data_IF_414100417438
#
_entry.id   IF_414100417438
#
_cell.length_a   1.000
_cell.length_b   1.000
_cell.length_c   1.000
_cell.angle_alpha   90.00
_cell.angle_beta   90.00
_cell.angle_gamma   90.00
#
_symmetry.space_group_name_H-M   'P 1'
#
loop_
_entity.id
_entity.type
_entity.pdbx_description
1 polymer ?
#
# COMPACT_ATOMS: atom_id res chain seq x y z
N UNK A 1 25.70 29.61 -24.26
CA UNK A 1 24.57 28.71 -24.15
C UNK A 1 23.85 30.18 -22.79
N UNK A 2 22.90 30.94 -23.48
CA UNK A 2 22.14 31.84 -22.36
C UNK A 2 21.57 30.72 -20.83
N UNK A 3 21.02 31.65 -20.08
CA UNK A 3 20.42 30.88 -18.92
C UNK A 3 19.05 30.34 -19.47
N UNK A 4 18.04 31.15 -20.36
CA UNK A 4 17.01 30.86 -20.75
C UNK A 4 17.17 29.75 -21.92
N UNK A 5 18.23 29.50 -22.47
CA UNK A 5 17.87 28.46 -23.09
C UNK A 5 17.83 26.95 -22.39
N UNK A 6 18.47 27.16 -21.19
CA UNK A 6 17.79 25.93 -20.16
C UNK A 6 16.58 25.79 -19.95
N UNK A 7 15.82 26.88 -20.49
CA UNK A 7 13.98 26.72 -19.84
C UNK A 7 13.56 26.76 -21.36
N UNK A 8 14.27 26.29 -22.69
CA UNK A 8 13.24 25.97 -23.83
C UNK A 8 12.05 25.34 -24.03
N UNK A 9 12.13 24.03 -22.94
CA UNK A 9 11.09 23.41 -22.72
C UNK A 9 9.89 23.64 -21.17
N UNK A 10 9.03 23.78 -21.68
CA UNK A 10 8.19 24.12 -20.26
C UNK A 10 7.20 22.41 -19.80
N UNK A 11 7.75 21.73 -18.66
CA UNK A 11 7.03 21.24 -18.53
C UNK A 11 5.41 21.51 -17.84
N UNK A 12 4.49 21.17 -17.89
CA UNK A 12 2.98 21.31 -17.49
C UNK A 12 2.04 20.49 -17.19
N UNK A 13 2.21 20.69 -15.69
CA UNK A 13 1.28 18.83 -15.12
C UNK A 13 0.08 19.40 -14.75
N UNK A 14 -1.03 18.60 -15.09
CA UNK A 14 -1.96 19.03 -15.34
C UNK A 14 -3.29 17.97 -14.48
N UNK A 15 -3.81 18.04 -13.76
CA UNK A 15 -4.85 17.23 -12.82
C UNK A 15 -5.98 16.16 -13.70
N UNK A 16 -6.40 16.57 -14.84
CA UNK A 16 -6.73 15.78 -15.59
C UNK A 16 -6.83 16.29 -17.23
N UNK A 17 -6.93 15.51 -17.94
CA UNK A 17 -7.06 15.79 -19.55
C UNK A 17 -7.60 17.09 -20.32
N UNK A 18 -8.58 17.07 -20.20
CA UNK A 18 -9.80 18.34 -20.43
C UNK A 18 -8.73 19.77 -20.03
N UNK A 19 -8.36 20.03 -18.61
CA UNK A 19 -7.12 20.97 -18.58
C UNK A 19 -6.36 21.26 -19.59
N UNK A 20 -5.41 19.94 -19.46
CA UNK A 20 -4.15 19.58 -20.59
C UNK A 20 -5.36 20.81 -21.47
N UNK A 21 -5.41 19.81 -22.25
CA UNK A 21 -6.19 20.42 -23.84
C UNK A 21 -6.49 21.97 -23.79
N UNK A 22 -7.02 22.74 -22.70
CA UNK A 22 -7.69 23.71 -22.94
C UNK A 22 -6.20 24.58 -22.51
N UNK A 23 -5.69 23.80 -21.54
CA UNK A 23 -3.90 25.03 -21.34
C UNK A 23 -2.93 24.90 -22.89
N UNK A 24 -3.46 23.80 -24.14
CA UNK A 24 -2.72 24.27 -24.89
C UNK A 24 -3.39 24.79 -26.16
N UNK A 25 -4.45 24.79 -26.01
CA UNK A 25 -5.77 25.89 -26.68
C UNK A 25 -5.24 27.71 -26.54
N UNK A 26 -5.51 27.70 -24.85
CA UNK A 26 -4.68 29.12 -24.33
C UNK A 26 -3.59 29.21 -24.98
N UNK A 27 -2.15 28.81 -24.85
CA UNK A 27 -1.30 28.93 -24.92
C UNK A 27 -1.03 29.11 -26.67
N UNK A 28 -1.46 28.16 -27.32
CA UNK A 28 -1.10 28.31 -28.77
C UNK A 28 -1.60 29.48 -29.01
N UNK A 29 -3.31 30.16 -28.99
CA UNK A 29 -3.70 31.83 -28.85
C UNK A 29 -2.84 32.83 -28.51
N UNK A 30 -2.59 32.52 -26.91
CA UNK A 30 -1.70 33.88 -26.78
C UNK A 30 -0.57 33.53 -27.41
N UNK A 31 0.39 32.49 -27.96
CA UNK A 31 1.77 32.97 -28.73
C UNK A 31 1.66 33.92 -30.06
N UNK A 32 0.33 33.18 -31.02
CA UNK A 32 -0.27 33.75 -32.29
C UNK A 32 -0.58 35.37 -31.84
N UNK A 33 -0.96 35.60 -30.28
CA UNK A 33 -1.84 36.84 -30.50
C UNK A 33 -0.37 37.95 -30.09
N UNK A 34 0.76 37.50 -29.45
CA UNK A 34 1.93 38.20 -29.35
C UNK A 34 2.84 38.10 -30.24
N UNK A 35 2.52 36.96 -31.25
CA UNK A 35 3.65 37.28 -32.78
C UNK A 35 2.80 38.66 -33.38
N UNK A 36 1.75 38.65 -33.41
CA UNK A 36 0.85 39.71 -34.24
C UNK A 36 1.47 40.72 -33.58
N UNK A 37 1.53 41.16 -32.68
CA UNK A 37 1.43 42.15 -31.83
C UNK A 37 2.89 42.48 -31.72
N UNK A 38 3.88 41.75 -31.61
CA UNK A 38 5.08 42.10 -32.15
C UNK A 38 5.73 42.16 -33.69
N UNK A 39 5.05 42.36 -34.42
CA UNK A 39 4.87 42.24 -35.88
C UNK A 39 6.28 40.96 -36.42
N UNK A 40 6.15 39.85 -35.65
CA UNK A 40 7.16 38.43 -35.93
C UNK A 40 6.14 37.60 -36.75
N UNK A 41 6.60 36.94 -37.91
CA UNK A 41 6.15 35.89 -38.44
C UNK A 41 5.44 34.78 -37.66
N UNK A 42 4.41 34.31 -37.62
CA UNK A 42 4.15 33.30 -37.07
C UNK A 42 4.72 32.29 -36.92
N UNK A 43 5.48 32.11 -35.53
CA UNK A 43 6.19 30.32 -35.49
C UNK A 43 5.31 29.42 -34.62
N UNK A 44 5.10 28.55 -35.10
CA UNK A 44 4.57 27.28 -34.32
C UNK A 44 5.54 27.05 -33.08
N UNK A 45 4.04 26.98 -32.24
CA UNK A 45 4.44 26.44 -30.80
C UNK A 45 4.02 25.27 -30.39
N UNK A 46 4.90 24.14 -30.88
CA UNK A 46 4.96 22.82 -30.42
C UNK A 46 4.42 22.19 -28.95
N UNK A 47 3.13 22.67 -28.64
CA UNK A 47 2.94 21.60 -27.57
C UNK A 47 2.28 20.44 -27.01
N UNK A 48 2.73 19.61 -26.84
CA UNK A 48 1.96 18.29 -27.12
C UNK A 48 1.92 17.57 -25.59
N UNK A 49 0.62 16.95 -25.57
CA UNK A 49 0.32 16.41 -24.66
C UNK A 49 0.27 14.88 -23.97
N UNK A 50 0.89 14.71 -23.09
CA UNK A 50 1.07 13.48 -22.16
C UNK A 50 0.29 12.93 -21.26
N UNK A 51 -0.98 11.94 -21.60
CA UNK A 51 -1.84 11.43 -20.92
C UNK A 51 -1.95 10.16 -20.49
N UNK A 52 -3.09 9.26 -19.31
CA UNK A 52 -2.03 7.90 -19.03
C UNK A 52 -3.57 7.58 -20.54
N UNK A 53 -3.97 7.57 -21.04
CA UNK A 53 -5.32 7.56 -22.37
C UNK A 53 -3.69 7.25 -23.73
N UNK A 54 -2.65 7.69 -23.88
CA UNK A 54 -2.01 7.79 -25.03
C UNK A 54 -0.96 6.44 -24.21
N UNK A 55 -0.83 6.28 -25.72
CA UNK A 55 0.48 4.64 -26.11
C UNK A 55 1.55 4.86 -25.42
N UNK A 56 1.90 4.30 -24.85
CA UNK A 56 3.68 4.31 -24.13
C UNK A 56 4.45 4.64 -25.02
N UNK A 57 4.40 4.11 -26.16
CA UNK A 57 5.10 4.48 -27.49
C UNK A 57 5.23 5.65 -28.12
N UNK A 58 4.16 6.50 -28.24
CA UNK A 58 4.02 7.85 -28.13
C UNK A 58 4.91 8.45 -27.28
N UNK A 59 4.54 8.41 -25.91
CA UNK A 59 4.90 9.06 -24.74
C UNK A 59 6.36 8.97 -24.90
N UNK A 60 7.06 7.77 -25.38
CA UNK A 60 8.65 7.98 -25.34
C UNK A 60 8.98 8.75 -26.89
N UNK A 61 8.24 8.55 -27.78
CA UNK A 61 8.63 9.78 -28.77
C UNK A 61 8.48 11.18 -28.68
N UNK A 62 7.50 11.62 -28.05
CA UNK A 62 7.81 13.06 -27.21
C UNK A 62 8.68 13.14 -26.79
N UNK A 63 9.27 12.40 -25.63
CA UNK A 63 10.28 12.69 -25.12
C UNK A 63 11.54 12.95 -25.58
N UNK A 64 11.69 12.04 -26.55
CA UNK A 64 13.17 11.66 -27.79
C UNK A 64 12.67 12.77 -28.44
N UNK A 65 11.92 13.48 -29.12
CA UNK A 65 11.98 14.47 -29.96
C UNK A 65 12.17 15.73 -28.66
N UNK A 66 12.09 16.06 -27.27
CA UNK A 66 11.92 17.13 -26.58
C UNK A 66 13.81 16.74 -25.87
N UNK A 67 14.31 15.74 -26.02
CA UNK A 67 15.95 15.43 -26.12
C UNK A 67 16.39 15.84 -27.12
N UNK A 68 16.28 15.34 -28.12
CA UNK A 68 17.08 16.30 -29.75
C UNK A 68 17.25 17.70 -29.34
N UNK A 69 15.70 18.30 -29.13
CA UNK A 69 15.85 19.82 -29.00
C UNK A 69 17.01 19.96 -28.22
N UNK A 70 17.62 19.60 -27.45
CA UNK A 70 19.30 19.85 -26.77
C UNK A 70 20.53 19.12 -27.07
N UNK A 71 20.25 18.23 -27.94
CA UNK A 71 21.33 17.41 -28.19
C UNK A 71 22.60 17.96 -29.33
N UNK A 72 22.53 19.61 -29.57
CA UNK A 72 23.48 20.17 -30.91
C UNK A 72 24.16 21.25 -29.88
N UNK A 73 25.43 21.50 -30.57
CA UNK A 73 26.12 22.64 -30.24
C UNK A 73 25.30 23.92 -30.38
N UNK A 74 24.81 24.40 -31.39
CA UNK A 74 24.03 25.50 -32.05
C UNK A 74 22.86 24.51 -31.53
N UNK A 75 21.50 25.79 -31.33
CA UNK A 75 20.17 25.41 -30.52
C UNK A 75 19.27 25.57 -32.13
N UNK A 76 18.65 24.84 -32.29
CA UNK A 76 17.67 24.59 -33.23
C UNK A 76 16.43 25.80 -33.12
N UNK A 77 15.77 25.71 -33.91
CA UNK A 77 14.69 27.31 -34.25
C UNK A 77 13.83 26.72 -33.44
N UNK A 78 13.10 27.65 -32.40
CA UNK A 78 12.27 27.38 -31.32
C UNK A 78 10.98 26.74 -32.31
N UNK A 79 10.83 27.12 -32.93
CA UNK A 79 9.41 26.55 -34.04
C UNK A 79 9.97 25.44 -34.74
N UNK A 80 10.81 24.93 -34.60
CA UNK A 80 11.26 23.45 -34.81
C UNK A 80 11.10 22.26 -33.69
N UNK A 81 10.93 22.63 -32.86
CA UNK A 81 11.71 22.11 -31.66
C UNK A 81 10.18 21.65 -30.46
N UNK A 82 10.03 20.81 -29.78
CA UNK A 82 8.91 20.97 -28.90
C UNK A 82 9.20 22.11 -27.62
N UNK A 83 7.73 22.67 -27.46
CA UNK A 83 8.01 24.39 -26.55
C UNK A 83 7.11 23.56 -25.29
N UNK A 84 6.52 22.46 -25.04
CA UNK A 84 5.52 22.58 -23.96
C UNK A 84 5.32 21.33 -23.92
N UNK A 85 5.38 20.43 -23.21
CA UNK A 85 4.76 19.57 -22.76
C UNK A 85 3.59 19.26 -21.51
N UNK A 86 2.56 19.19 -22.32
CA UNK A 86 1.57 18.84 -21.07
C UNK A 86 1.21 17.63 -20.21
N UNK A 87 1.07 17.51 -19.65
CA UNK A 87 1.33 16.10 -18.31
C UNK A 87 0.12 15.77 -17.54
N UNK A 88 -0.54 14.79 -17.59
CA UNK A 88 -1.26 14.39 -16.07
C UNK A 88 -0.11 13.57 -15.45
N UNK A 89 -0.85 12.52 -14.56
CA UNK A 89 0.42 11.34 -13.66
C UNK A 89 0.96 10.48 -14.78
N UNK A 90 0.79 10.48 -16.10
CA UNK A 90 1.51 9.86 -16.31
C UNK A 90 3.41 10.47 -16.54
N UNK A 91 3.59 11.63 -16.46
CA UNK A 91 4.62 11.98 -15.83
C UNK A 91 5.34 11.60 -14.83
N UNK A 92 4.86 11.09 -13.68
CA UNK A 92 5.41 11.07 -12.85
C UNK A 92 5.67 9.46 -13.00
N UNK A 93 5.60 8.58 -13.66
CA UNK A 93 6.17 6.98 -13.60
C UNK A 93 6.42 6.63 -15.42
N UNK A 94 7.40 6.08 -15.31
CA UNK A 94 7.82 5.40 -16.41
C UNK A 94 8.17 6.08 -17.77
N UNK A 95 8.81 7.68 -17.36
CA UNK A 95 9.63 8.08 -18.58
C UNK A 95 10.61 8.80 -17.94
N UNK A 96 11.65 8.99 -18.22
CA UNK A 96 13.09 9.18 -18.06
C UNK A 96 13.36 10.18 -18.80
N UNK A 97 13.99 11.64 -18.32
CA UNK A 97 14.21 12.45 -19.15
C UNK A 97 14.90 13.67 -18.11
N UNK A 98 16.31 13.77 -18.53
CA UNK A 98 17.12 14.45 -17.11
C UNK A 98 17.28 16.38 -17.45
N UNK A 99 16.68 16.42 -18.33
CA UNK A 99 16.96 18.18 -18.42
C UNK A 99 15.98 19.09 -18.59
N UNK A 100 14.42 18.33 -17.80
CA UNK A 100 13.47 20.13 -17.73
C UNK A 100 14.17 20.65 -16.69
N UNK A 101 14.40 21.80 -16.91
CA UNK A 101 14.37 22.65 -15.88
C UNK A 101 13.44 23.81 -15.66
N UNK A 102 12.25 23.74 -16.25
CA UNK A 102 11.23 24.66 -15.32
C UNK A 102 9.68 23.60 -16.10
N UNK A 103 8.88 23.65 -14.10
CA UNK A 103 7.72 22.62 -13.91
C UNK A 103 6.56 23.83 -13.96
N UNK A 104 5.61 23.32 -14.26
CA UNK A 104 4.28 24.21 -13.79
C UNK A 104 3.29 23.09 -13.43
N UNK A 105 2.92 23.56 -11.79
CA UNK A 105 1.68 22.37 -11.94
C UNK A 105 0.37 22.98 -11.92
N UNK A 106 -0.87 23.26 -12.57
CA UNK A 106 -1.72 23.57 -12.96
C UNK A 106 -2.97 22.92 -11.89
N UNK A 107 -3.14 23.42 -10.34
CA UNK A 107 -3.47 22.58 -9.41
C UNK A 107 -2.28 21.30 -9.20
N UNK A 108 -3.05 21.12 -7.76
CA UNK A 108 -2.09 19.70 -7.03
C UNK A 108 -2.20 18.80 -7.39
N UNK A 109 -1.56 17.87 -7.57
CA UNK A 109 -1.75 16.27 -7.75
C UNK A 109 -2.62 15.84 -6.61
N UNK A 110 -3.31 14.83 -7.14
CA UNK A 110 -4.09 13.81 -5.98
C UNK A 110 -3.03 13.58 -4.75
N UNK A 111 -2.48 12.79 -5.27
CA UNK A 111 -0.80 12.34 -4.37
C UNK A 111 0.07 13.28 -4.17
N UNK A 112 0.88 12.97 -2.52
CA UNK A 112 1.83 13.50 -2.33
C UNK A 112 3.01 13.11 -3.55
N UNK A 113 2.98 11.91 -3.26
CA UNK A 113 3.45 10.88 -3.54
C UNK A 113 4.23 11.09 -5.11
N UNK A 114 2.97 11.21 -6.29
CA UNK A 114 3.24 11.91 -7.49
C UNK A 114 3.34 13.45 -7.85
N UNK A 115 3.20 14.35 -6.56
CA UNK A 115 3.83 15.56 -6.63
C UNK A 115 5.44 15.49 -6.52
N UNK A 116 6.09 14.43 -5.43
CA UNK A 116 7.13 14.54 -6.08
C UNK A 116 8.21 13.58 -6.68
N UNK A 117 7.22 12.74 -7.29
CA UNK A 117 7.93 12.24 -8.44
C UNK A 117 8.15 13.16 -9.55
N UNK A 118 6.95 13.85 -10.28
CA UNK A 118 6.62 14.70 -11.32
C UNK A 118 7.98 15.74 -10.95
N UNK A 119 7.88 16.39 -9.48
CA UNK A 119 8.82 17.64 -9.50
C UNK A 119 10.45 17.13 -9.50
N UNK A 120 10.59 15.97 -9.16
CA UNK A 120 11.70 15.45 -9.27
C UNK A 120 12.58 15.19 -10.73
N UNK A 121 11.61 15.19 -11.60
CA UNK A 121 11.92 15.24 -12.89
C UNK A 121 12.46 16.35 -13.76
N UNK A 122 12.65 17.98 -12.87
CA UNK A 122 12.96 19.12 -12.91
C UNK A 122 14.31 19.54 -12.17
N UNK A 123 15.00 20.01 -13.26
CA UNK A 123 16.47 20.76 -12.47
C UNK A 123 17.81 20.13 -11.93
N UNK A 124 17.36 18.53 -12.55
CA UNK A 124 18.53 17.20 -12.38
C UNK A 124 19.79 17.81 -12.97
N UNK A 125 20.16 18.10 -14.14
CA UNK A 125 21.45 18.70 -15.02
C UNK A 125 21.15 20.42 -14.71
N UNK A 126 21.36 21.13 -14.36
CA UNK A 126 20.68 22.49 -14.05
C UNK A 126 19.95 22.95 -12.98
N UNK A 127 20.10 23.73 -12.23
CA UNK A 127 19.32 24.73 -12.14
C UNK A 127 17.88 24.78 -12.49
N UNK A 128 16.87 24.18 -12.04
CA UNK A 128 15.49 24.69 -12.19
C UNK A 128 14.59 24.88 -11.47
N UNK A 129 13.29 25.60 -11.89
CA UNK A 129 12.29 25.41 -10.65
C UNK A 129 10.87 24.87 -11.16
N UNK A 130 10.30 25.20 -9.74
CA UNK A 130 8.72 24.48 -9.88
C UNK A 130 7.98 25.45 -9.35
N UNK A 131 6.77 25.45 -10.26
CA UNK A 131 6.03 26.76 -10.14
C UNK A 131 4.35 25.83 -9.87
N UNK A 132 3.72 25.90 -8.15
CA UNK A 132 2.33 25.78 -8.17
C UNK A 132 1.28 26.86 -8.57
N UNK A 133 0.50 26.77 -10.14
CA UNK A 133 -0.73 27.14 -10.46
C UNK A 133 -1.64 26.87 -9.60
N UNK A 134 -2.40 27.43 -8.03
CA UNK A 134 -3.24 26.63 -7.48
C UNK A 134 -4.59 26.92 -7.89
N UNK A 135 -5.76 25.92 -8.05
CA UNK A 135 -6.71 26.16 -8.59
C UNK A 135 -7.91 27.20 -7.33
N UNK A 136 -8.01 28.35 -7.40
CA UNK A 136 -8.80 28.68 -5.94
C UNK A 136 -10.21 28.56 -5.63
N UNK A 137 -10.68 27.65 -6.63
CA UNK A 137 -11.80 27.11 -6.02
C UNK A 137 -11.84 25.65 -5.05
N UNK A 138 -10.33 25.51 -5.85
CA UNK A 138 -9.96 24.07 -5.11
C UNK A 138 -9.26 24.46 -3.52
N UNK A 139 -10.37 23.81 -2.06
CA UNK A 139 -9.92 23.81 -0.89
C UNK A 139 -8.84 23.56 -0.60
N UNK A 140 -8.34 22.35 -1.43
CA UNK A 140 -6.83 21.42 -1.12
C UNK A 140 -5.81 22.75 -1.49
N UNK A 141 -5.89 23.19 -2.22
CA UNK A 141 -4.97 24.31 -3.08
C UNK A 141 -4.48 25.27 -2.45
N UNK A 142 -5.41 25.98 -1.56
CA UNK A 142 -5.46 26.86 -0.97
C UNK A 142 -5.25 26.69 0.36
N UNK A 143 -5.35 25.88 0.98
CA UNK A 143 -4.63 24.80 2.17
C UNK A 143 -3.27 24.88 1.68
N UNK A 144 -2.86 24.74 0.93
CA UNK A 144 -1.70 23.93 0.71
C UNK A 144 -0.52 25.56 0.10
N UNK A 145 -1.36 26.52 0.35
CA UNK A 145 -0.52 27.52 -0.39
C UNK A 145 -0.50 28.40 1.21
N UNK A 146 -1.88 28.20 2.23
CA UNK A 146 -1.75 28.52 3.21
C UNK A 146 -0.77 28.47 4.47
N UNK A 147 -0.37 27.25 3.57
CA UNK A 147 0.44 26.24 4.77
C UNK A 147 1.87 25.93 3.82
N UNK A 148 2.23 26.46 2.89
CA UNK A 148 3.38 26.19 1.80
C UNK A 148 4.63 25.50 2.79
N UNK A 149 4.98 26.84 3.83
CA UNK A 149 6.43 25.94 4.56
C UNK A 149 6.53 24.62 5.14
N UNK A 150 5.33 24.36 5.83
CA UNK A 150 5.02 23.47 6.61
C UNK A 150 4.80 22.24 5.53
N UNK A 151 3.79 22.59 4.56
CA UNK A 151 3.85 21.09 3.40
C UNK A 151 5.19 20.92 2.90
N UNK A 152 5.84 21.75 2.53
CA UNK A 152 7.35 21.52 1.81
C UNK A 152 8.46 20.61 2.57
N UNK A 153 8.09 21.18 3.78
CA UNK A 153 8.90 20.61 5.53
C UNK A 153 8.68 19.18 5.35
N UNK A 154 7.55 19.05 5.39
CA UNK A 154 7.11 17.44 6.33
C UNK A 154 6.79 16.82 4.83
N UNK A 155 7.03 17.06 3.48
CA UNK A 155 6.48 16.57 2.31
C UNK A 155 6.60 14.97 2.30
N UNK A 156 7.81 14.44 2.83
CA UNK A 156 8.04 12.98 2.76
C UNK A 156 7.14 12.55 3.69
N UNK A 157 6.73 13.27 5.03
CA UNK A 157 6.37 12.35 5.89
C UNK A 157 4.59 11.89 5.82
N UNK A 158 4.22 13.24 4.33
CA UNK A 158 2.61 12.96 4.11
C UNK A 158 2.70 11.64 2.90
N UNK A 159 3.04 11.20 2.39
CA UNK A 159 3.88 9.70 1.28
C UNK A 159 2.81 8.97 2.11
N UNK A 160 1.79 8.35 1.71
CA UNK A 160 1.19 7.16 2.33
C UNK A 160 1.64 5.80 1.99
N UNK A 161 2.19 5.43 3.19
CA UNK A 161 3.04 3.86 2.59
C UNK A 161 2.24 2.82 1.78
N UNK A 162 3.04 2.50 1.31
CA UNK A 162 2.98 1.09 0.08
C UNK A 162 2.04 0.34 1.03
N UNK A 163 0.75 0.07 -0.41
CA UNK A 163 -0.04 -0.79 0.09
C UNK A 163 0.87 -2.38 0.86
N UNK A 164 0.22 -2.28 1.63
CA UNK A 164 0.43 -3.84 2.52
C UNK A 164 0.64 -5.42 1.80
N UNK A 165 1.48 -5.76 1.58
CA UNK A 165 1.59 -7.17 1.09
C UNK A 165 1.10 -8.19 1.85
N UNK A 166 -0.56 -9.05 1.20
CA UNK A 166 -0.55 -10.00 2.10
C UNK A 166 0.27 -10.48 3.25
N UNK A 167 1.45 -11.05 2.60
CA UNK A 167 2.94 -11.94 3.05
C UNK A 167 3.75 -10.96 4.14
N UNK A 168 3.56 -9.71 4.15
CA UNK A 168 4.39 -9.01 4.73
C UNK A 168 5.43 -9.37 6.19
N UNK A 169 6.19 -9.84 5.71
CA UNK A 169 7.51 -10.53 6.83
C UNK A 169 7.14 -9.92 8.32
N UNK A 170 7.24 -8.79 8.75
CA UNK A 170 6.89 -8.52 9.90
C UNK A 170 5.61 -8.54 10.43
N UNK A 171 3.80 -8.59 9.71
CA UNK A 171 2.51 -8.86 9.92
C UNK A 171 2.84 -10.25 10.20
N UNK A 172 3.16 -11.42 9.72
CA UNK A 172 3.32 -12.63 10.01
C UNK A 172 3.85 -12.86 11.17
N UNK A 173 4.74 -12.52 11.64
CA UNK A 173 5.81 -12.34 12.74
C UNK A 173 4.91 -12.15 13.57
N UNK A 174 4.52 -10.67 13.92
CA UNK A 174 3.41 -10.02 15.25
C UNK A 174 2.37 -10.89 15.39
N UNK A 175 1.63 -11.89 14.14
CA UNK A 175 0.46 -12.07 14.45
C UNK A 175 1.13 -13.92 15.25
N UNK A 176 2.28 -13.99 15.23
CA UNK A 176 2.57 -15.81 15.65
C UNK A 176 1.70 -16.10 16.96
N UNK A 177 2.44 -14.71 17.96
CA UNK A 177 2.20 -15.06 19.43
C UNK A 177 0.33 -14.91 19.46
N UNK A 178 -0.54 -14.53 18.52
CA UNK A 178 -2.15 -14.90 18.89
C UNK A 178 -2.27 -16.19 18.08
N UNK A 179 -1.49 -17.05 17.08
CA UNK A 179 -1.63 -18.62 17.21
C UNK A 179 -1.52 -19.36 18.05
N UNK A 180 -0.01 -19.25 18.52
CA UNK A 180 -0.32 -19.87 19.82
C UNK A 180 -1.42 -20.02 20.45
N UNK A 181 -1.66 -18.57 20.91
CA UNK A 181 -2.76 -18.64 21.98
C UNK A 181 -4.21 -19.75 21.32
N UNK A 182 -4.20 -19.13 20.05
CA UNK A 182 -5.72 -19.52 19.20
C UNK A 182 -5.50 -21.45 19.53
N UNK A 183 -4.42 -21.79 18.69
CA UNK A 183 -3.95 -23.80 19.27
C UNK A 183 -4.60 -23.59 20.58
N UNK A 184 -3.56 -23.30 21.21
CA UNK A 184 -4.08 -23.68 22.85
C UNK A 184 -5.27 -23.38 23.69
N UNK A 185 -5.95 -23.00 22.81
CA UNK A 185 -7.69 -22.55 23.11
C UNK A 185 -8.44 -24.04 22.14
N UNK A 186 -7.94 -23.66 21.05
CA UNK A 186 -8.45 -24.86 20.00
C UNK A 186 -8.40 -26.37 20.83
N UNK A 187 -6.81 -26.86 21.25
CA UNK A 187 -6.22 -27.91 21.77
C UNK A 187 -7.42 -28.24 22.93
N UNK A 188 -7.88 -27.16 23.99
CA UNK A 188 -8.15 -27.61 25.32
C UNK A 188 -9.72 -27.65 24.92
N UNK A 189 -10.61 -26.94 23.85
CA UNK A 189 -11.38 -27.40 23.49
C UNK A 189 -11.86 -28.91 22.40
N UNK A 190 -10.84 -29.36 21.82
CA UNK A 190 -10.23 -30.40 21.32
C UNK A 190 -10.86 -31.62 22.34
N UNK A 191 -9.93 -31.63 23.57
CA UNK A 191 -9.37 -32.51 25.15
C UNK A 191 -11.00 -32.49 24.94
N UNK A 192 -11.69 -31.06 25.19
CA UNK A 192 -13.19 -31.29 26.38
C UNK A 192 -14.07 -31.73 25.29
N UNK A 193 -14.00 -31.67 24.27
CA UNK A 193 -15.28 -32.74 23.44
C UNK A 193 -14.93 -33.90 23.57
N UNK A 194 -13.87 -34.46 23.20
CA UNK A 194 -13.24 -35.96 23.47
C UNK A 194 -13.28 -36.65 24.57
N UNK A 195 -13.27 -35.63 26.16
CA UNK A 195 -13.51 -36.60 26.84
C UNK A 195 -14.86 -37.17 27.37
N UNK A 196 -14.84 -38.08 28.51
CA UNK A 196 -16.52 -38.55 28.89
C UNK A 196 -16.83 -37.64 29.21
N UNK A 197 -18.13 -37.76 29.50
CA UNK A 197 -19.37 -36.47 30.62
C UNK A 197 -19.03 -36.18 31.76
N UNK A 198 -18.74 -37.22 32.57
CA UNK A 198 -17.66 -37.59 34.18
C UNK A 198 -16.68 -36.94 34.52
N UNK A 199 -15.65 -36.62 33.14
CA UNK A 199 -14.28 -36.55 32.82
C UNK A 199 -14.31 -34.69 32.32
N UNK A 200 -15.05 -34.37 31.93
CA UNK A 200 -14.84 -33.27 31.21
C UNK A 200 -14.72 -32.31 32.18
N UNK A 201 -15.22 -32.34 32.93
CA UNK A 201 -14.87 -31.24 34.71
C UNK A 201 -13.63 -31.35 35.03
N UNK A 202 -12.85 -32.24 34.41
CA UNK A 202 -11.29 -32.42 34.98
C UNK A 202 -10.22 -31.91 33.69
N UNK A 203 -10.80 -31.87 32.57
CA UNK A 203 -10.23 -31.43 31.42
C UNK A 203 -8.84 -30.30 31.70
N UNK A 204 -7.84 -30.15 31.68
CA UNK A 204 -6.82 -29.17 32.25
C UNK A 204 -7.17 -28.11 31.27
N UNK A 205 -7.29 -26.44 31.61
CA UNK A 205 -7.10 -25.37 30.82
C UNK A 205 -5.32 -25.21 30.16
N UNK A 206 -5.72 -24.25 28.98
CA UNK A 206 -4.56 -24.38 28.47
C UNK A 206 -4.46 -22.87 28.52
N UNK A 207 -4.83 -21.82 29.57
CA UNK A 207 -4.70 -20.59 29.83
C UNK A 207 -3.61 -20.29 30.81
N UNK A 208 -2.86 -21.68 31.10
CA UNK A 208 -1.39 -21.03 31.87
C UNK A 208 -0.25 -21.57 30.79
N UNK A 209 1.04 -21.03 30.48
CA UNK A 209 2.00 -20.91 30.22
C UNK A 209 3.14 -22.27 30.64
N UNK A 210 2.61 -22.40 32.07
CA UNK A 210 3.47 -23.51 32.60
C UNK A 210 2.61 -24.95 32.12
N UNK A 211 1.64 -24.96 31.70
CA UNK A 211 1.36 -26.06 31.04
C UNK A 211 1.51 -26.53 29.12
N UNK A 212 2.01 -25.43 28.54
CA UNK A 212 2.27 -25.11 27.66
C UNK A 212 3.63 -25.38 27.49
N UNK A 213 4.67 -25.05 28.66
CA UNK A 213 5.66 -25.06 29.10
C UNK A 213 5.96 -27.03 29.37
N UNK A 214 5.50 -27.77 29.62
CA UNK A 214 5.16 -29.09 29.85
C UNK A 214 4.57 -29.92 28.71
N UNK A 215 4.24 -29.44 27.69
CA UNK A 215 3.81 -29.99 26.71
C UNK A 215 5.55 -30.16 25.97
N UNK A 216 5.87 -28.91 25.42
CA UNK A 216 6.46 -28.49 24.60
C UNK A 216 7.82 -29.22 25.26
N UNK A 217 8.18 -29.38 26.77
CA UNK A 217 9.40 -30.33 27.32
C UNK A 217 9.16 -31.85 27.09
N UNK A 218 7.94 -32.06 27.40
CA UNK A 218 7.25 -33.41 27.25
C UNK A 218 7.59 -34.43 25.32
N UNK A 219 7.53 -33.36 24.47
CA UNK A 219 7.54 -34.02 23.27
C UNK A 219 7.72 -32.74 22.17
N UNK A 220 9.13 -31.87 22.38
CA UNK A 220 9.54 -30.73 21.61
C UNK A 220 8.87 -30.84 20.40
N UNK A 221 9.67 -31.74 19.70
CA UNK A 221 9.88 -32.02 18.06
C UNK A 221 8.33 -32.27 17.38
N UNK A 222 7.18 -33.18 18.18
CA UNK A 222 5.53 -32.83 18.27
C UNK A 222 4.62 -31.62 18.21
N UNK A 223 5.17 -30.83 19.34
CA UNK A 223 4.92 -29.54 19.95
C UNK A 223 5.30 -28.53 18.50
N UNK A 224 6.46 -28.60 18.10
CA UNK A 224 7.05 -26.87 17.41
C UNK A 224 6.33 -27.62 15.79
N UNK A 225 6.13 -29.09 15.05
CA UNK A 225 5.45 -29.05 14.45
C UNK A 225 4.07 -28.78 14.11
N UNK A 226 3.37 -29.34 14.78
CA UNK A 226 1.57 -29.38 15.22
C UNK A 226 1.70 -27.58 15.60
N UNK A 227 2.60 -26.80 16.16
CA UNK A 227 1.96 -25.46 16.18
C UNK A 227 2.43 -24.63 14.67
N UNK A 228 3.82 -25.17 14.26
CA UNK A 228 4.04 -24.45 12.49
C UNK A 228 3.10 -25.14 11.64
N UNK A 229 2.63 -26.60 11.81
CA UNK A 229 1.08 -26.48 10.81
C UNK A 229 -0.03 -25.90 11.25
N UNK A 230 -0.68 -25.71 12.64
CA UNK A 230 -1.45 -24.89 12.81
C UNK A 230 -1.22 -23.26 11.71
N UNK A 231 0.29 -22.59 12.27
CA UNK A 231 0.48 -21.28 11.93
C UNK A 231 0.29 -21.12 10.35
N UNK A 232 0.91 -22.17 9.59
CA UNK A 232 0.72 -22.43 8.26
C UNK A 232 -0.76 -22.39 7.84
N UNK A 233 -1.27 -23.13 8.09
CA UNK A 233 -2.82 -23.29 8.02
C UNK A 233 -3.98 -22.01 8.40
N UNK A 234 -3.58 -21.36 9.80
CA UNK A 234 -4.00 -20.25 10.03
C UNK A 234 -3.84 -18.78 9.52
N UNK A 235 -2.69 -18.67 8.88
CA UNK A 235 -2.37 -17.41 7.72
C UNK A 235 -2.33 -17.96 6.39
N UNK A 236 -3.42 -18.73 6.41
CA UNK A 236 -4.01 -19.47 4.66
C UNK A 236 -3.00 -19.34 3.65
N UNK A 237 -1.89 -20.10 4.22
CA UNK A 237 -0.54 -20.93 3.26
C UNK A 237 -1.07 -21.50 2.20
N UNK A 238 -1.77 -22.02 2.45
CA UNK A 238 -2.00 -22.98 0.71
C UNK A 238 -3.00 -21.99 0.48
N UNK A 239 -3.37 -21.17 0.31
CA UNK A 239 -4.32 -20.40 -0.63
C UNK A 239 -5.60 -20.94 -0.81
N UNK A 240 -6.80 -20.03 -1.44
CA UNK A 240 -8.17 -20.76 -1.36
C UNK A 240 -8.37 -21.02 -3.15
N UNK A 241 -9.20 -22.28 -3.31
CA UNK A 241 -9.48 -23.22 -4.28
C UNK A 241 -8.40 -23.71 -5.07
N UNK A 242 -8.50 -24.46 -6.48
CA UNK A 242 -7.86 -24.98 -7.19
C UNK A 242 -6.52 -23.86 -7.76
N UNK A 243 -6.48 -22.79 -7.20
CA UNK A 243 -5.50 -21.70 -8.24
C UNK A 243 -4.78 -21.16 -7.02
N UNK A 244 -4.97 -21.69 -5.59
CA UNK A 244 -3.83 -21.51 -4.36
C UNK A 244 -4.29 -19.67 -4.42
N UNK A 245 -4.98 -18.98 -4.75
CA UNK A 245 -5.38 -17.63 -4.58
C UNK A 245 -4.92 -16.98 -3.36
N UNK A 246 -4.01 -16.16 -2.78
CA UNK A 246 -3.27 -15.68 -1.97
C UNK A 246 -2.45 -16.97 -0.88
N UNK A 247 -1.63 -17.71 -1.75
CA UNK A 247 -0.24 -18.17 -1.23
C UNK A 247 0.45 -17.54 -1.63
N UNK A 248 1.85 -17.29 -0.94
CA UNK A 248 2.62 -16.60 -1.08
C UNK A 248 3.65 -17.49 -2.23
N UNK A 249 4.33 -16.16 -3.16
CA UNK A 249 5.01 -16.39 -3.83
C UNK A 249 6.42 -17.17 -3.55
N UNK A 250 6.86 -16.97 -2.36
CA UNK A 250 8.05 -17.69 -1.57
C UNK A 250 7.70 -18.39 -0.84
N UNK A 251 6.97 -20.05 -1.27
CA UNK A 251 6.37 -20.84 -0.06
C UNK A 251 7.49 -20.95 0.79
N UNK A 252 8.92 -21.50 0.56
CA UNK A 252 9.64 -22.31 1.27
C UNK A 252 10.30 -21.01 2.38
N UNK A 253 10.31 -19.67 1.84
CA UNK A 253 10.91 -18.92 2.52
C UNK A 253 9.71 -18.70 3.76
N UNK A 254 8.51 -18.43 3.29
CA UNK A 254 7.57 -18.81 4.90
C UNK A 254 7.45 -20.10 5.63
N UNK A 255 7.72 -20.83 4.91
CA UNK A 255 7.49 -22.07 6.17
C UNK A 255 8.71 -22.01 6.68
N UNK A 256 9.95 -22.03 6.14
CA UNK A 256 11.36 -22.36 7.00
C UNK A 256 11.00 -21.04 8.42
N UNK A 257 10.28 -19.86 8.14
CA UNK A 257 10.60 -19.12 8.67
C UNK A 257 9.68 -19.01 10.01
N UNK A 258 8.18 -19.81 9.58
CA UNK A 258 6.99 -20.33 10.70
C UNK A 258 7.57 -21.32 11.52
N UNK A 259 8.46 -22.25 10.53
CA UNK A 259 9.28 -23.38 11.50
C UNK A 259 10.12 -23.20 12.41
N UNK A 260 10.75 -22.24 11.98
CA UNK A 260 11.98 -21.51 13.26
C UNK A 260 11.25 -21.04 14.13
N UNK A 261 9.89 -19.30 13.63
CA UNK A 261 9.73 -19.33 15.39
C UNK A 261 8.51 -20.30 16.24
N UNK A 262 8.04 -21.71 15.50
CA UNK A 262 7.88 -22.33 16.43
C UNK A 262 8.83 -23.36 17.17
N UNK A 263 9.76 -23.78 16.44
CA UNK A 263 11.30 -23.77 16.87
C UNK A 263 11.79 -23.05 18.69
N UNK A 264 11.36 -21.78 17.76
CA UNK A 264 11.85 -20.72 19.51
C UNK A 264 11.02 -20.93 20.58
N UNK A 265 9.77 -21.08 20.37
CA UNK A 265 9.18 -21.34 21.88
C UNK A 265 9.34 -22.57 22.41
N UNK A 266 9.91 -23.25 21.98
CA UNK A 266 10.82 -24.91 22.61
C UNK A 266 11.95 -24.67 23.07
N UNK A 267 12.79 -23.89 22.58
CA UNK A 267 14.65 -23.72 22.58
C UNK A 267 14.63 -23.14 23.60
N UNK A 268 14.37 -21.68 23.61
CA UNK A 268 14.26 -20.58 24.32
C UNK A 268 13.63 -19.98 25.21
N UNK A 269 12.53 -21.02 26.17
CA UNK A 269 11.37 -20.54 27.27
C UNK A 269 11.08 -19.57 26.95
N UNK A 270 10.52 -18.79 25.73
CA UNK A 270 9.93 -17.97 24.91
C UNK A 270 8.78 -17.85 25.00
N UNK A 271 7.96 -18.63 25.65
CA UNK A 271 6.75 -18.43 26.44
C UNK A 271 6.41 -17.14 27.03
N UNK A 272 7.66 -16.74 27.50
CA UNK A 272 7.43 -15.54 28.41
C UNK A 272 6.30 -14.12 27.54
N UNK A 273 6.34 -13.80 25.94
CA UNK A 273 5.61 -12.87 25.51
C UNK A 273 3.99 -13.41 24.83
N UNK A 274 4.51 -14.36 25.81
CA UNK A 274 3.04 -15.00 25.45
C UNK A 274 2.01 -14.58 26.24
N UNK A 275 2.70 -13.75 27.70
CA UNK A 275 1.79 -13.98 28.77
C UNK A 275 1.31 -12.54 29.00
N UNK A 276 1.86 -11.39 27.96
CA UNK A 276 1.23 -9.95 28.15
C UNK A 276 0.25 -10.50 26.82
N UNK A 277 -0.52 -11.26 25.98
CA UNK A 277 -1.44 -11.59 24.86
C UNK A 277 -1.98 -12.27 25.70
N UNK A 278 -2.19 -13.13 26.47
CA UNK A 278 -3.05 -13.95 27.28
C UNK A 278 -3.78 -13.32 28.66
N UNK A 279 -2.98 -12.58 28.99
CA UNK A 279 -3.44 -11.35 29.91
C UNK A 279 -4.39 -10.08 29.39
N UNK A 280 -4.14 -9.96 28.81
CA UNK A 280 -4.94 -8.57 27.67
C UNK A 280 -6.11 -9.12 27.26
N UNK A 281 -6.35 -10.61 26.96
CA UNK A 281 -7.60 -11.21 26.08
C UNK A 281 -8.69 -11.23 27.71
N UNK A 282 -7.98 -11.34 28.55
CA UNK A 282 -9.09 -11.17 30.02
C UNK A 282 -9.44 -10.51 30.34
N UNK A 283 -8.78 -8.64 30.48
CA UNK A 283 -8.87 -7.89 31.56
C UNK A 283 -9.71 -6.91 30.11
N UNK A 284 -9.92 -7.52 29.11
CA UNK A 284 -11.17 -6.27 28.07
C UNK A 284 -12.30 -6.64 27.87
N UNK A 285 -13.41 -6.79 28.74
CA UNK A 285 -14.67 -6.80 28.79
C UNK A 285 -14.81 -6.26 27.60
N UNK A 286 -14.86 -5.04 27.47
CA UNK A 286 -15.42 -3.63 26.99
C UNK A 286 -15.21 -3.45 25.85
N UNK A 287 -14.74 -4.48 24.61
CA UNK A 287 -14.49 -4.01 23.06
C UNK A 287 -14.96 -5.11 22.36
N UNK A 288 -15.39 -6.23 22.93
CA UNK A 288 -16.36 -6.90 22.61
C UNK A 288 -17.53 -6.29 21.88
N UNK A 289 -17.97 -5.65 22.30
CA UNK A 289 -19.30 -4.94 21.92
C UNK A 289 -19.23 -4.57 20.24
N UNK A 290 -18.33 -3.89 20.12
CA UNK A 290 -17.54 -3.39 18.97
C UNK A 290 -17.35 -3.94 17.92
N UNK A 291 -17.04 -5.70 17.84
CA UNK A 291 -16.83 -6.79 17.25
C UNK A 291 -18.39 -7.10 17.06
N UNK A 292 -19.35 -6.89 17.53
CA UNK A 292 -20.49 -7.48 17.16
C UNK A 292 -21.50 -6.61 16.12
N UNK A 293 -20.93 -5.25 16.44
CA UNK A 293 -21.62 -4.04 15.78
C UNK A 293 -21.07 -3.89 14.04
N UNK A 294 -19.58 -4.76 13.77
CA UNK A 294 -18.91 -4.78 12.56
C UNK A 294 -19.21 -6.26 12.23
N UNK A 295 -19.69 -6.89 12.89
CA UNK A 295 -20.05 -8.52 11.91
C UNK A 295 -21.75 -8.37 11.67
N UNK A 296 -22.26 -7.21 11.78
CA UNK A 296 -23.35 -7.05 10.64
C UNK A 296 -23.32 -6.57 9.05
N UNK A 297 -21.89 -6.24 8.76
CA UNK A 297 -21.65 -5.69 7.52
C UNK A 297 -20.40 -6.18 7.01
N UNK A 298 -20.74 -7.32 6.11
CA UNK A 298 -20.06 -8.39 4.66
C UNK A 298 -19.18 -9.21 5.73
N UNK A 299 -20.11 -10.91 4.97
CA UNK A 299 -19.38 -11.61 4.48
C UNK A 299 -18.06 -12.52 5.24
N UNK A 300 -17.92 -12.49 6.05
CA UNK A 300 -16.66 -12.53 7.14
C UNK A 300 -16.95 -14.26 8.04
N UNK A 301 -18.45 -14.11 8.12
CA UNK A 301 -18.78 -15.33 8.84
C UNK A 301 -18.68 -17.08 7.72
N UNK A 302 -18.54 -16.44 6.65
CA UNK A 302 -18.86 -18.33 5.64
C UNK A 302 -17.22 -18.78 5.72
N UNK A 303 -16.12 -17.64 6.19
CA UNK A 303 -14.78 -17.73 6.04
C UNK A 303 -14.34 -18.53 7.51
N UNK A 304 -15.41 -18.35 8.52
CA UNK A 304 -15.08 -19.14 9.79
C UNK A 304 -16.07 -20.26 9.63
N UNK A 305 -17.30 -19.94 9.27
CA UNK A 305 -17.68 -21.55 9.26
C UNK A 305 -17.11 -22.77 8.32
N UNK A 306 -16.54 -22.00 7.13
CA UNK A 306 -15.69 -23.15 6.07
C UNK A 306 -14.45 -23.68 6.72
N UNK A 307 -13.70 -22.87 7.15
CA UNK A 307 -12.60 -23.38 8.37
C UNK A 307 -12.76 -24.44 9.25
N UNK A 308 -14.01 -24.33 10.18
CA UNK A 308 -14.46 -25.15 10.63
C UNK A 308 -15.49 -26.41 10.93
N UNK A 309 -16.09 -25.91 9.23
CA UNK A 309 -16.34 -27.29 8.67
C UNK A 309 -15.48 -28.32 8.31
N UNK A 310 -14.19 -28.02 7.94
CA UNK A 310 -12.97 -28.36 7.25
C UNK A 310 -12.17 -29.06 8.47
N UNK A 311 -12.49 -28.85 9.69
CA UNK A 311 -11.73 -28.97 11.38
C UNK A 311 -12.98 -29.84 12.19
N UNK A 312 -13.87 -30.35 10.93
CA UNK A 312 -15.15 -31.37 12.01
C UNK A 312 -15.86 -30.75 12.56
N UNK A 313 -16.42 -29.70 12.97
CA UNK A 313 -17.10 -29.16 13.47
C UNK A 313 -18.30 -28.69 13.36
N UNK A 314 -19.50 -29.16 13.74
CA UNK A 314 -20.66 -28.90 13.16
C UNK A 314 -20.99 -27.96 13.55
N UNK A 315 -22.23 -27.06 12.81
CA UNK A 315 -22.98 -25.51 12.90
C UNK A 315 -24.15 -25.87 14.39
N UNK A 316 -24.27 -27.03 14.67
CA UNK A 316 -25.05 -26.87 15.82
C UNK A 316 -24.22 -26.27 17.16
N UNK A 317 -22.55 -26.66 17.32
CA UNK A 317 -21.65 -26.39 18.56
C UNK A 317 -21.49 -25.04 17.95
N UNK A 318 -21.48 -24.04 17.04
CA UNK A 318 -21.41 -22.43 16.99
C UNK A 318 -22.60 -22.04 17.60
N UNK A 319 -23.59 -22.78 17.38
CA UNK A 319 -25.06 -21.88 17.66
C UNK A 319 -24.79 -21.82 19.55
N UNK A 320 -23.77 -23.33 20.12
CA UNK A 320 -24.36 -23.44 21.27
C UNK A 320 -23.13 -22.35 21.86
N UNK A 321 -21.68 -22.43 20.96
CA UNK A 321 -21.00 -21.04 21.61
C UNK A 321 -21.75 -19.77 21.60
N UNK A 322 -22.61 -19.12 20.81
CA UNK A 322 -23.25 -17.72 20.42
C UNK A 322 -23.93 -17.87 21.91
N UNK A 323 -24.55 -19.15 22.11
CA UNK A 323 -25.90 -19.15 23.42
C UNK A 323 -24.84 -19.26 24.40
N UNK A 324 -24.00 -19.56 24.92
CA UNK A 324 -23.29 -19.42 25.96
C UNK A 324 -22.90 -18.38 26.33
N UNK A 325 -22.23 -17.70 25.19
CA UNK A 325 -21.43 -16.19 25.43
C UNK A 325 -22.72 -14.83 25.98
N UNK A 326 -24.22 -15.33 24.80
CA UNK A 326 -25.38 -14.42 25.17
C UNK A 326 -25.62 -14.73 26.42
N UNK A 327 -25.49 -15.80 27.27
CA UNK A 327 -26.31 -15.89 28.80
C UNK A 327 -25.60 -15.11 29.57
N UNK A 328 -24.35 -14.56 29.34
CA UNK A 328 -23.44 -13.19 30.76
C UNK A 328 -23.66 -11.88 29.89
N UNK A 329 -24.73 -11.73 30.13
CA UNK A 329 -25.25 -9.63 29.93
C UNK A 329 -25.86 -9.89 31.31
#
# INVERSE_FOLDING_TARGET
MALIDLHRIALAYVTNKKGGDQIIDALHAAVEKEHVRLNRQQQFFDCRLISGGVDMTEIQNVMKDAEESFSSKDYPRISETVRCIVATSAISHGVDVDRFNSMFFAGLPSDVAEYIQASSRVGRSHVGFVLLLPTPQNRRDRYVIETHDIFHRFLERMIAPPAIERWAESAVQRTMASYLQTWAMLQEAKNFLAAPEDEKAKVPHMDQIARLRSIAKRDPLGFSNDLASFMLSACGFEGRGAEHLGSPDYQEFYRRMIDKKAGEFVDDDDLAVANDVILVALEQPVRLQRLVDMVHGRDIFDVVELALEDAGIGQHLFDLLVAALGQRA
#
